data_IF_653042661558
#
_entry.id   IF_653042661558
#
_cell.length_a   1.000
_cell.length_b   1.000
_cell.length_c   1.000
_cell.angle_alpha   90.00
_cell.angle_beta   90.00
_cell.angle_gamma   90.00
#
_symmetry.space_group_name_H-M   'P 1'
#
loop_
_entity.id
_entity.type
_entity.pdbx_description
1 polymer ?
#
# COMPACT_ATOMS: atom_id res chain seq x y z
N UNK A 1 48.24 -42.89 36.06
CA UNK A 1 47.17 -42.48 34.03
C UNK A 1 46.06 -41.71 34.82
N UNK A 2 45.77 -40.93 34.40
CA UNK A 2 44.80 -39.54 34.30
C UNK A 2 44.25 -39.57 33.13
N UNK A 3 42.76 -40.50 32.85
CA UNK A 3 42.20 -40.70 31.82
C UNK A 3 41.43 -38.74 31.55
N UNK A 4 41.98 -38.02 30.51
CA UNK A 4 41.25 -37.21 29.94
C UNK A 4 40.18 -37.29 29.44
N UNK A 5 38.95 -36.86 29.73
CA UNK A 5 37.56 -36.73 29.48
C UNK A 5 37.25 -35.94 28.29
N UNK A 6 37.12 -36.17 26.96
CA UNK A 6 36.87 -34.72 26.01
C UNK A 6 35.66 -34.68 26.02
N UNK A 7 34.98 -33.72 26.40
CA UNK A 7 33.16 -33.59 26.68
C UNK A 7 33.14 -32.82 25.29
N UNK A 8 32.28 -33.39 24.14
CA UNK A 8 31.82 -32.87 22.91
C UNK A 8 30.98 -32.11 22.90
N UNK A 9 31.00 -30.81 23.18
CA UNK A 9 29.84 -29.79 22.78
C UNK A 9 29.29 -29.85 21.48
N UNK A 10 28.66 -30.54 21.46
CA UNK A 10 27.20 -30.17 19.97
C UNK A 10 26.70 -28.83 20.49
N UNK A 11 27.06 -28.26 19.66
CA UNK A 11 25.81 -26.63 19.44
C UNK A 11 25.10 -27.31 18.43
N UNK A 12 24.26 -28.03 18.56
CA UNK A 12 22.92 -27.36 17.93
C UNK A 12 22.56 -26.42 17.84
N UNK A 13 23.27 -25.60 16.37
CA UNK A 13 22.58 -24.53 15.56
C UNK A 13 20.91 -24.82 15.45
N UNK A 14 19.94 -24.80 16.50
CA UNK A 14 18.77 -24.50 16.18
C UNK A 14 18.59 -23.16 14.69
N UNK A 15 18.66 -23.97 13.74
CA UNK A 15 17.99 -22.56 13.00
C UNK A 15 16.78 -22.59 12.87
N UNK A 16 15.91 -21.59 13.62
CA UNK A 16 14.33 -21.68 13.53
C UNK A 16 14.10 -22.02 12.03
N UNK A 17 13.40 -22.91 12.24
CA UNK A 17 12.56 -23.57 10.69
C UNK A 17 11.65 -22.19 10.29
N UNK A 18 11.93 -21.82 9.25
CA UNK A 18 10.59 -21.01 9.00
C UNK A 18 9.25 -21.27 9.03
N UNK A 19 8.20 -21.19 9.97
CA UNK A 19 7.47 -21.73 10.04
C UNK A 19 6.31 -21.67 8.70
N UNK A 20 5.71 -22.55 8.03
CA UNK A 20 4.98 -22.60 7.26
C UNK A 20 3.87 -21.80 7.79
N UNK A 21 3.83 -20.93 7.26
CA UNK A 21 2.00 -20.10 7.53
C UNK A 21 1.38 -19.66 6.50
N UNK A 22 0.11 -19.68 6.52
CA UNK A 22 -0.84 -19.92 5.25
C UNK A 22 -2.06 -18.54 5.95
N UNK A 23 -2.81 -18.50 4.76
CA UNK A 23 -3.26 -17.20 5.00
C UNK A 23 -4.72 -17.82 5.17
N UNK A 24 -5.59 -17.11 6.52
CA UNK A 24 -6.78 -17.81 6.40
C UNK A 24 -8.30 -17.11 6.19
N UNK A 25 -8.99 -17.21 5.46
CA UNK A 25 -9.86 -16.78 4.22
C UNK A 25 -11.39 -17.38 4.44
N UNK A 26 -12.07 -16.62 3.65
CA UNK A 26 -13.81 -17.19 4.25
C UNK A 26 -13.92 -18.81 3.28
N UNK A 27 -13.18 -18.65 2.61
CA UNK A 27 -13.14 -20.25 1.70
C UNK A 27 -12.53 -21.19 2.48
N UNK A 28 -11.71 -21.23 3.65
CA UNK A 28 -11.69 -22.02 4.27
C UNK A 28 -12.26 -22.90 5.30
N UNK A 29 -13.20 -21.81 5.61
CA UNK A 29 -15.32 -21.68 5.93
C UNK A 29 -16.32 -21.97 5.41
N UNK A 30 -17.33 -22.59 5.31
CA UNK A 30 -18.36 -22.53 4.76
C UNK A 30 -18.72 -21.55 3.94
N UNK A 31 -19.03 -21.21 2.61
CA UNK A 31 -18.88 -20.10 1.96
C UNK A 31 -19.79 -18.60 2.91
N UNK A 32 -20.86 -19.27 3.38
CA UNK A 32 -21.94 -18.60 3.86
C UNK A 32 -21.66 -17.95 4.65
N UNK A 33 -20.36 -17.55 5.54
CA UNK A 33 -20.33 -16.77 7.07
C UNK A 33 -19.05 -15.68 6.24
N UNK A 34 -19.85 -14.29 6.97
CA UNK A 34 -19.01 -12.98 6.15
C UNK A 34 -17.85 -12.76 7.03
N UNK A 35 -17.48 -13.66 7.92
CA UNK A 35 -16.52 -13.39 9.23
C UNK A 35 -15.42 -12.22 9.06
N UNK A 36 -14.88 -12.52 7.54
CA UNK A 36 -13.55 -11.63 7.27
C UNK A 36 -14.13 -10.49 5.94
N UNK A 37 -15.01 -10.23 6.34
CA UNK A 37 -15.40 -8.89 5.18
C UNK A 37 -15.85 -7.44 6.27
N UNK A 38 -15.35 -6.23 5.24
CA UNK A 38 -16.10 -5.10 5.87
C UNK A 38 -17.37 -5.08 5.22
N UNK A 39 -18.26 -5.21 6.87
CA UNK A 39 -19.94 -5.55 6.39
C UNK A 39 -20.26 -6.10 5.47
N UNK A 40 -21.70 -6.18 5.26
CA UNK A 40 -22.28 -6.74 4.23
C UNK A 40 -23.04 -6.46 2.95
N UNK A 41 -22.17 -5.10 2.84
CA UNK A 41 -22.37 -4.57 1.42
C UNK A 41 -21.33 -4.65 0.42
N UNK A 42 -22.00 -4.71 -0.99
CA UNK A 42 -20.85 -4.26 -1.64
C UNK A 42 -21.01 -2.99 -2.83
N UNK A 43 -19.73 -2.55 -2.43
CA UNK A 43 -19.33 -1.13 -3.05
C UNK A 43 -18.60 -1.30 -3.88
N UNK A 44 -18.37 -0.08 -4.52
CA UNK A 44 -17.24 0.48 -5.85
C UNK A 44 -15.99 1.20 -4.81
N UNK A 45 -15.36 -0.18 -3.92
CA UNK A 45 -14.05 0.36 -3.21
C UNK A 45 -12.72 0.59 -3.72
N UNK A 46 -12.24 1.82 -4.09
CA UNK A 46 -11.07 1.73 -4.06
C UNK A 46 -9.61 1.73 -3.34
N UNK A 47 -9.73 1.91 -2.60
CA UNK A 47 -8.63 1.67 -1.34
C UNK A 47 -9.40 1.13 -0.03
N UNK A 48 -8.48 0.92 1.12
CA UNK A 48 -8.62 0.91 2.37
C UNK A 48 -7.36 0.95 3.33
N UNK A 49 -7.57 2.00 3.91
CA UNK A 49 -5.88 2.24 4.72
C UNK A 49 -6.63 1.79 6.63
N UNK A 50 -5.52 1.24 7.07
CA UNK A 50 -5.63 1.24 8.21
C UNK A 50 -4.90 1.98 9.36
N UNK A 51 -5.45 1.87 10.46
CA UNK A 51 -4.61 2.70 11.67
C UNK A 51 -5.59 2.54 12.74
N UNK A 52 -4.92 2.97 14.04
CA UNK A 52 -5.36 2.87 15.28
C UNK A 52 -5.93 4.13 15.40
N UNK A 53 -7.41 4.29 14.64
CA UNK A 53 -8.14 6.09 14.80
C UNK A 53 -8.68 6.11 16.07
N UNK A 54 -8.70 5.19 17.16
CA UNK A 54 -9.84 5.81 18.31
C UNK A 54 -8.52 5.48 19.78
N UNK A 55 -7.30 5.32 19.25
CA UNK A 55 -6.53 5.06 20.71
C UNK A 55 -6.62 3.40 21.11
N UNK A 56 -7.45 2.69 20.77
CA UNK A 56 -7.27 1.26 21.80
C UNK A 56 -6.67 0.24 21.62
N UNK A 57 -5.43 0.59 20.66
CA UNK A 57 -4.32 -0.28 20.11
C UNK A 57 -5.04 -1.45 19.37
N UNK A 58 -6.13 -1.48 18.64
CA UNK A 58 -6.29 -1.95 17.04
C UNK A 58 -6.05 -1.09 16.12
N UNK A 59 -5.76 -2.17 14.91
CA UNK A 59 -6.09 -1.09 13.44
C UNK A 59 -7.60 -1.15 12.80
N UNK A 60 -7.93 0.37 13.08
CA UNK A 60 -9.65 0.42 12.61
C UNK A 60 -9.24 0.60 10.86
N UNK A 61 -10.12 0.61 10.11
CA UNK A 61 -10.10 0.66 8.60
C UNK A 61 -10.80 2.14 8.17
N UNK A 62 -10.58 2.78 7.20
CA UNK A 62 -11.35 3.91 6.35
C UNK A 62 -11.31 3.28 4.92
N UNK A 63 -12.32 3.06 4.40
CA UNK A 63 -12.90 2.73 3.28
C UNK A 63 -13.22 3.60 2.44
N UNK A 64 -12.60 3.75 1.33
CA UNK A 64 -12.77 4.91 0.20
C UNK A 64 -13.56 4.13 -1.36
N UNK A 65 -14.76 4.37 -1.12
CA UNK A 65 -15.83 4.25 -2.27
C UNK A 65 -16.09 5.07 -3.28
N UNK A 66 -16.31 4.40 -4.56
CA UNK A 66 -17.35 5.50 -5.57
C UNK A 66 -16.28 5.06 -6.48
N UNK A 67 -14.96 5.50 -6.67
CA UNK A 67 -14.33 5.92 -7.62
C UNK A 67 -15.07 6.59 -8.72
N UNK A 68 -15.43 6.51 -10.09
CA UNK A 68 -16.47 6.94 -10.62
C UNK A 68 -17.57 7.48 -10.51
N UNK A 69 -18.01 6.87 -9.45
CA UNK A 69 -19.65 7.10 -9.24
C UNK A 69 -19.78 6.96 -8.15
N UNK A 70 -20.36 8.64 -7.23
CA UNK A 70 -20.93 8.65 -5.97
C UNK A 70 -21.22 7.47 -5.32
N UNK A 71 -20.44 7.15 -4.05
CA UNK A 71 -21.12 6.67 -2.92
C UNK A 71 -20.10 6.84 -1.50
N UNK A 72 -20.45 6.00 -0.43
CA UNK A 72 -20.36 6.97 0.93
C UNK A 72 -18.90 6.01 1.19
N UNK A 73 -18.52 7.32 2.15
CA UNK A 73 -16.82 6.69 2.52
C UNK A 73 -17.22 5.34 3.95
N UNK A 74 -16.87 4.81 4.58
CA UNK A 74 -17.23 4.28 5.97
C UNK A 74 -15.80 4.45 6.99
N UNK A 75 -16.20 4.32 8.20
CA UNK A 75 -14.96 4.24 9.07
C UNK A 75 -15.21 2.77 9.59
N UNK A 76 -14.65 1.91 10.21
CA UNK A 76 -15.20 0.41 10.48
C UNK A 76 -14.08 0.71 11.44
N UNK A 77 -14.40 0.26 12.99
CA UNK A 77 -14.06 0.00 13.95
C UNK A 77 -13.37 -1.47 13.90
N UNK A 78 -12.43 -2.12 14.81
CA UNK A 78 -11.85 -3.25 14.78
C UNK A 78 -12.27 -3.73 16.30
N UNK A 79 -12.83 -4.46 16.44
CA UNK A 79 -13.05 -5.20 18.39
C UNK A 79 -11.99 -5.85 19.11
N UNK A 80 -10.69 -6.15 18.49
CA UNK A 80 -10.20 -7.04 17.93
C UNK A 80 -11.08 -8.90 17.92
N UNK A 81 -11.84 -8.39 17.80
CA UNK A 81 -12.76 -10.03 17.06
C UNK A 81 -13.07 -10.00 15.72
N UNK A 82 -12.39 -8.92 14.51
CA UNK A 82 -12.77 -8.07 12.99
C UNK A 82 -13.53 -6.57 13.34
N UNK A 83 -13.45 -6.15 12.05
CA UNK A 83 -14.29 -4.90 12.13
C UNK A 83 -15.90 -5.10 12.18
N UNK A 84 -16.23 -4.90 13.38
CA UNK A 84 -17.88 -5.56 13.29
C UNK A 84 -18.75 -4.06 13.94
N UNK A 85 -18.36 -2.62 14.29
CA UNK A 85 -18.49 -1.61 13.68
C UNK A 85 -18.34 -0.66 12.71
N UNK A 86 -19.21 -0.23 11.95
CA UNK A 86 -19.17 1.17 10.93
C UNK A 86 -19.51 2.16 11.26
N UNK A 87 -19.25 3.16 10.57
CA UNK A 87 -19.94 4.42 11.01
C UNK A 87 -19.23 5.20 9.27
N UNK A 88 -20.65 5.74 8.49
CA UNK A 88 -20.34 6.79 6.98
C UNK A 88 -19.07 7.52 7.73
N UNK A 89 -18.46 8.10 7.06
CA UNK A 89 -17.27 9.51 7.40
C UNK A 89 -17.95 10.30 7.11
N UNK A 90 -18.95 10.78 5.94
CA UNK A 90 -20.29 11.79 6.13
C UNK A 90 -21.72 11.44 5.98
N UNK A 91 -22.32 12.41 4.91
CA UNK A 91 -23.60 12.57 4.75
C UNK A 91 -23.66 12.12 3.34
N UNK A 92 -22.31 12.69 2.66
CA UNK A 92 -22.31 12.80 0.99
C UNK A 92 -21.84 11.31 0.74
N UNK A 93 -22.03 11.25 -1.13
CA UNK A 93 -21.35 10.48 -1.41
C UNK A 93 -20.20 11.11 -2.28
N UNK A 94 -19.18 10.41 -2.38
CA UNK A 94 -17.86 10.97 -3.21
C UNK A 94 -17.48 10.15 -4.22
N UNK A 95 -16.63 10.31 -5.12
CA UNK A 95 -16.23 9.85 -5.81
C UNK A 95 -14.54 9.40 -5.17
N UNK A 96 -14.51 8.92 -4.84
CA UNK A 96 -13.21 8.53 -3.68
C UNK A 96 -12.37 7.22 -4.25
N UNK A 97 -10.85 7.57 -4.84
CA UNK A 97 -10.12 6.70 -5.06
C UNK A 97 -9.31 6.50 -4.12
N UNK A 98 -8.93 7.43 -3.24
CA UNK A 98 -7.72 7.11 -1.57
C UNK A 98 -8.91 7.95 -0.59
N UNK A 99 -8.90 7.43 0.60
CA UNK A 99 -8.82 7.81 2.07
C UNK A 99 -8.11 7.37 2.69
N UNK A 100 -6.85 8.09 3.18
CA UNK A 100 -5.58 8.12 3.66
C UNK A 100 -5.78 8.53 5.03
N UNK A 101 -5.16 7.43 6.18
CA UNK A 101 -5.49 7.95 7.49
C UNK A 101 -4.00 8.59 7.66
N UNK A 102 -3.67 9.98 8.37
CA UNK A 102 -2.99 10.77 9.02
C UNK A 102 -2.73 11.30 10.20
N UNK A 103 -1.85 11.67 10.72
CA UNK A 103 -1.76 12.89 11.47
C UNK A 103 -1.48 14.36 11.01
N UNK A 104 -2.28 15.14 10.42
CA UNK A 104 -1.74 16.00 9.20
C UNK A 104 -1.85 17.64 10.30
N UNK A 105 -2.06 17.65 11.37
CA UNK A 105 -1.88 18.44 12.57
C UNK A 105 -0.80 18.78 13.82
N UNK A 106 0.09 17.15 13.55
CA UNK A 106 0.75 16.52 14.24
C UNK A 106 0.12 16.89 16.16
N UNK A 107 -1.08 16.48 16.13
CA UNK A 107 -1.50 16.30 17.75
C UNK A 107 -1.91 14.78 18.16
N UNK A 108 -1.30 13.54 17.10
CA UNK A 108 -0.94 12.51 17.40
C UNK A 108 -2.19 11.55 17.08
N UNK A 109 -3.51 12.37 16.76
CA UNK A 109 -4.41 11.31 16.22
C UNK A 109 -4.49 11.44 14.94
N UNK A 110 -4.89 10.16 14.23
CA UNK A 110 -5.10 10.11 12.18
C UNK A 110 -6.41 10.77 12.07
N UNK A 111 -6.21 11.66 11.50
CA UNK A 111 -6.88 12.46 10.21
C UNK A 111 -7.18 11.57 9.21
N UNK A 112 -8.31 12.25 8.38
CA UNK A 112 -8.34 11.60 7.27
C UNK A 112 -8.24 12.64 5.82
N UNK A 113 -7.61 12.31 5.12
CA UNK A 113 -7.46 12.72 3.48
C UNK A 113 -8.17 12.04 2.69
N UNK A 114 -8.97 12.47 1.94
CA UNK A 114 -10.52 11.63 1.00
C UNK A 114 -9.83 12.90 -0.71
N UNK A 115 -9.30 11.73 -1.25
CA UNK A 115 -9.05 11.88 -2.52
C UNK A 115 -10.41 11.68 -3.88
N UNK A 116 -10.50 12.50 -4.16
CA UNK A 116 -11.98 12.29 -5.24
C UNK A 116 -11.57 12.79 -6.90
N UNK A 117 -12.16 11.75 -7.41
CA UNK A 117 -11.95 11.74 -9.05
C UNK A 117 -12.88 13.03 -9.69
N UNK A 118 -12.50 13.98 -9.74
CA UNK A 118 -13.13 14.78 -10.72
C UNK A 118 -14.21 15.96 -9.77
N UNK A 119 -13.53 15.68 -8.39
CA UNK A 119 -14.55 16.70 -7.23
C UNK A 119 -13.48 17.04 -6.37
N UNK A 120 -14.28 17.46 -5.06
CA UNK A 120 -13.00 18.09 -4.13
C UNK A 120 -12.25 17.51 -3.60
N UNK A 121 -11.30 17.29 -3.28
CA UNK A 121 -10.26 16.43 -2.40
C UNK A 121 -10.60 16.91 -0.65
N UNK A 122 -10.78 15.84 0.40
CA UNK A 122 -11.41 16.52 1.76
C UNK A 122 -10.31 16.38 2.43
N UNK A 123 -10.75 17.04 3.91
CA UNK A 123 -9.71 17.28 5.11
C UNK A 123 -10.94 16.83 6.10
N UNK A 124 -10.60 15.50 6.80
CA UNK A 124 -11.14 15.35 8.35
C UNK A 124 -10.53 15.22 9.20
N UNK A 125 -11.00 16.06 10.62
CA UNK A 125 -9.89 16.04 11.73
C UNK A 125 -10.75 15.12 12.61
N UNK A 126 -9.82 14.14 13.50
CA UNK A 126 -10.08 13.54 14.14
C UNK A 126 -10.26 13.73 16.15
N UNK A 127 -11.30 13.98 16.43
CA UNK A 127 -11.12 14.36 17.99
C UNK A 127 -10.69 13.67 19.16
N UNK A 128 -9.76 12.64 18.71
CA UNK A 128 -8.73 11.72 19.19
C UNK A 128 -9.90 10.79 19.67
N UNK A 129 -11.15 10.37 19.85
CA UNK A 129 -12.22 9.07 20.11
C UNK A 129 -12.69 8.22 18.60
N UNK A 130 -11.98 8.73 17.39
CA UNK A 130 -12.94 7.74 16.12
C UNK A 130 -14.06 8.65 15.99
N UNK A 131 -13.68 9.91 16.19
CA UNK A 131 -15.31 11.23 15.32
C UNK A 131 -14.25 11.96 14.70
N UNK A 132 -15.22 12.13 13.40
CA UNK A 132 -14.50 13.60 12.49
C UNK A 132 -15.39 14.36 12.01
N UNK A 133 -14.75 15.34 11.83
CA UNK A 133 -15.59 16.68 11.40
C UNK A 133 -14.68 17.07 10.22
N UNK A 134 -15.72 17.58 9.03
CA UNK A 134 -14.76 18.19 7.83
C UNK A 134 -14.55 18.99 8.17
N UNK A 135 -13.59 19.14 7.10
CA UNK A 135 -12.43 20.88 7.94
C UNK A 135 -12.35 21.32 6.73
N UNK A 136 -11.90 21.32 5.78
CA UNK A 136 -11.69 21.60 4.39
C UNK A 136 -11.82 21.17 3.30
N UNK A 137 -11.69 21.66 2.27
CA UNK A 137 -11.24 21.30 0.71
C UNK A 137 -9.85 21.86 0.49
N UNK A 138 -9.18 20.80 -0.45
CA UNK A 138 -7.62 20.81 -0.37
C UNK A 138 -7.40 20.45 -1.77
N UNK A 139 -6.32 21.56 -2.44
CA UNK A 139 -5.77 21.22 -3.73
C UNK A 139 -6.89 21.94 -4.46
N UNK A 140 -6.47 21.56 -5.78
CA UNK A 140 -7.70 21.68 -7.07
C UNK A 140 -8.55 20.51 -7.36
N UNK A 141 -9.51 20.61 -7.89
CA UNK A 141 -10.15 19.42 -8.62
C UNK A 141 -9.23 18.89 -9.60
N UNK A 142 -8.83 17.58 -9.78
CA UNK A 142 -8.56 16.68 -10.53
C UNK A 142 -9.05 15.41 -11.37
N UNK A 143 -8.00 14.97 -11.70
CA UNK A 143 -8.37 13.36 -12.44
C UNK A 143 -7.40 12.83 -11.30
N UNK A 144 -8.50 12.78 -10.09
CA UNK A 144 -7.04 11.96 -9.14
C UNK A 144 -7.02 10.56 -9.22
N UNK A 145 -6.36 9.56 -9.04
CA UNK A 145 -6.25 8.13 -8.93
C UNK A 145 -5.71 7.68 -7.75
N UNK A 146 -4.72 8.57 -6.71
CA UNK A 146 -4.21 8.33 -5.73
C UNK A 146 -3.02 9.26 -5.03
N UNK A 147 -2.98 8.94 -3.76
CA UNK A 147 -2.01 9.90 -2.50
C UNK A 147 -0.94 9.10 -2.25
N UNK A 148 -0.01 9.93 -1.88
CA UNK A 148 1.06 9.45 -1.34
C UNK A 148 1.42 10.36 -0.55
N UNK A 149 1.83 9.97 0.50
CA UNK A 149 1.92 10.50 1.99
C UNK A 149 3.82 10.79 2.64
N UNK A 150 3.89 11.94 2.73
CA UNK A 150 5.42 11.70 2.95
C UNK A 150 5.92 13.48 3.92
N UNK A 151 6.61 13.77 4.79
CA UNK A 151 7.48 14.87 4.98
C UNK A 151 8.26 15.30 3.43
N UNK A 152 8.13 16.08 2.94
CA UNK A 152 8.79 16.32 1.45
C UNK A 152 9.74 17.17 1.38
N UNK A 153 9.50 18.66 2.70
CA UNK A 153 10.56 19.56 2.76
C UNK A 153 11.29 19.38 3.82
N UNK A 154 11.15 18.38 4.61
CA UNK A 154 11.41 17.88 6.23
C UNK A 154 11.27 18.86 7.21
N UNK A 155 10.17 19.67 6.76
CA UNK A 155 9.94 20.56 8.07
C UNK A 155 9.49 20.04 9.11
N UNK A 156 9.05 18.71 9.11
CA UNK A 156 8.36 17.62 10.27
C UNK A 156 6.79 17.81 10.53
N UNK A 157 6.00 18.11 9.01
CA UNK A 157 4.92 17.98 8.96
C UNK A 157 4.60 16.73 7.56
N UNK A 158 3.58 16.14 7.69
CA UNK A 158 3.21 15.38 6.54
C UNK A 158 2.89 16.06 5.51
N UNK A 159 3.16 16.37 4.35
CA UNK A 159 2.78 17.05 2.65
C UNK A 159 2.19 15.22 2.28
N UNK A 160 1.93 16.18 0.97
CA UNK A 160 0.89 14.62 -0.02
C UNK A 160 1.15 14.89 -1.09
N UNK A 161 1.17 13.92 -1.76
CA UNK A 161 1.17 14.37 -3.50
C UNK A 161 -0.07 13.53 -4.26
N UNK A 162 -0.73 14.31 -4.78
CA UNK A 162 -2.23 13.41 -5.46
C UNK A 162 -1.67 13.01 -7.03
N UNK A 163 -1.70 12.06 -7.14
CA UNK A 163 -1.53 11.55 -8.59
C UNK A 163 -2.61 11.52 -9.69
N UNK A 164 -2.44 12.36 -10.93
CA UNK A 164 -3.64 12.35 -11.62
C UNK A 164 -3.72 11.41 -13.15
N UNK A 165 -4.41 11.07 -13.59
CA UNK A 165 -4.54 10.67 -15.05
C UNK A 165 -4.60 11.76 -15.95
N UNK A 166 -4.15 11.56 -16.94
CA UNK A 166 -4.17 12.78 -18.06
C UNK A 166 -3.79 14.14 -17.72
N UNK A 167 -3.15 14.69 -16.29
CA UNK A 167 -2.97 15.69 -16.06
C UNK A 167 -1.65 15.76 -15.16
N UNK A 168 -1.34 16.82 -14.41
CA UNK A 168 0.03 17.14 -14.13
C UNK A 168 -0.53 16.40 -12.48
N UNK A 169 0.59 16.01 -11.72
CA UNK A 169 0.48 15.68 -10.24
C UNK A 169 0.31 16.92 -9.13
N UNK A 170 -0.20 16.96 -8.25
CA UNK A 170 -0.33 18.19 -7.54
C UNK A 170 0.69 17.54 -6.10
N UNK A 171 1.74 18.66 -5.53
CA UNK A 171 2.06 18.29 -4.15
C UNK A 171 1.44 19.44 -3.41
N UNK A 172 1.00 18.86 -2.14
CA UNK A 172 0.88 19.88 -1.20
C UNK A 172 1.63 20.06 0.03
N UNK A 173 2.19 20.93 0.33
CA UNK A 173 3.36 21.31 1.31
C UNK A 173 2.48 21.53 2.84
N UNK A 174 2.13 20.78 3.60
CA UNK A 174 1.56 20.98 5.00
C UNK A 174 2.87 22.27 5.82
N UNK A 175 2.17 23.00 6.33
CA UNK A 175 2.60 23.76 7.01
C UNK A 175 2.57 24.10 8.92
N UNK A 176 2.05 23.06 9.07
CA UNK A 176 1.34 22.34 10.27
C UNK A 176 0.46 23.55 11.24
N UNK A 177 -0.23 23.85 10.08
CA UNK A 177 -1.57 24.55 10.40
C UNK A 177 -2.78 23.93 9.60
N UNK A 178 -2.70 23.20 9.30
CA UNK A 178 -3.81 22.46 7.98
C UNK A 178 -4.18 23.49 6.53
N UNK A 179 -2.64 24.17 6.59
CA UNK A 179 -3.38 25.33 5.33
C UNK A 179 -2.11 24.53 4.70
N UNK A 180 -2.31 24.32 3.17
CA UNK A 180 -1.41 23.74 2.08
C UNK A 180 -1.63 24.71 0.70
N UNK A 181 0.13 24.77 1.05
CA UNK A 181 0.45 25.23 -0.58
C UNK A 181 0.97 23.81 -1.25
N UNK A 182 -0.23 23.74 -2.46
CA UNK A 182 -0.68 23.24 -3.59
C UNK A 182 0.53 23.09 -4.30
N UNK A 183 1.31 22.95 -5.42
CA UNK A 183 2.25 23.30 -6.58
C UNK A 183 2.18 22.00 -7.34
N UNK A 184 2.14 22.08 -8.72
CA UNK A 184 2.13 21.38 -10.27
C UNK A 184 3.90 20.82 -9.52
N UNK A 185 3.81 19.11 -9.69
CA UNK A 185 5.02 18.34 -9.55
C UNK A 185 6.07 18.87 -10.86
N UNK A 186 5.17 18.35 -12.22
CA UNK A 186 5.94 18.45 -13.64
C UNK A 186 5.83 19.76 -14.41
N UNK A 187 5.76 20.01 -16.03
CA UNK A 187 5.20 21.08 -16.27
C UNK A 187 4.15 20.16 -17.48
N UNK A 188 4.37 19.05 -17.87
CA UNK A 188 3.57 18.55 -18.39
C UNK A 188 2.91 17.70 -18.19
N UNK A 189 1.58 17.10 -18.83
CA UNK A 189 0.69 16.13 -18.27
C UNK A 189 1.13 14.77 -18.42
N UNK A 190 0.73 14.25 -17.54
CA UNK A 190 1.26 12.45 -17.50
C UNK A 190 0.01 11.79 -16.75
N UNK A 191 0.05 10.48 -16.90
CA UNK A 191 -0.53 9.57 -16.40
C UNK A 191 -0.54 8.43 -15.76
N UNK A 192 -0.07 9.17 -14.26
CA UNK A 192 0.03 8.61 -13.19
C UNK A 192 -0.93 8.19 -12.44
N UNK A 193 -1.17 6.79 -11.82
CA UNK A 193 -1.59 6.03 -11.34
C UNK A 193 -1.51 6.15 -9.68
N UNK A 194 -0.10 5.47 -9.40
CA UNK A 194 0.29 5.35 -8.52
C UNK A 194 1.68 5.71 -7.96
N UNK A 195 1.95 5.93 -6.49
CA UNK A 195 3.90 6.70 -6.42
C UNK A 195 4.06 6.05 -5.41
N UNK A 196 5.45 6.24 -5.14
CA UNK A 196 6.02 5.81 -3.71
C UNK A 196 7.22 6.80 -3.90
N UNK A 197 7.17 6.99 -2.53
CA UNK A 197 7.36 8.13 -1.73
C UNK A 197 9.16 7.38 -0.74
N UNK A 198 10.64 7.68 -1.00
CA UNK A 198 11.32 6.47 -0.42
C UNK A 198 12.87 7.87 -0.87
N UNK A 199 14.04 7.97 -0.21
CA UNK A 199 15.62 8.47 -0.29
C UNK A 199 15.73 7.42 -0.86
N UNK A 200 16.00 7.51 -2.71
CA UNK A 200 16.99 6.27 -3.27
C UNK A 200 17.58 6.67 -3.25
N UNK A 201 18.58 7.59 -2.59
CA UNK A 201 20.12 7.68 -3.58
C UNK A 201 20.88 8.38 -1.75
N UNK A 202 20.22 8.29 -0.97
CA UNK A 202 20.58 8.03 0.08
C UNK A 202 21.24 9.19 1.20
N UNK A 203 20.48 10.52 0.46
CA UNK A 203 20.95 12.22 0.34
C UNK A 203 20.26 12.55 1.63
N UNK A 204 19.10 11.77 1.99
CA UNK A 204 18.65 12.10 3.65
C UNK A 204 16.63 13.13 3.12
N UNK A 205 17.09 13.38 1.61
CA UNK A 205 15.55 13.48 1.06
C UNK A 205 14.74 12.51 0.18
N UNK A 206 13.46 12.82 0.39
CA UNK A 206 12.29 12.12 -0.16
C UNK A 206 12.41 12.26 -1.98
N UNK A 207 13.16 10.77 -2.43
CA UNK A 207 12.75 10.87 -3.93
C UNK A 207 11.14 10.41 -4.32
N UNK A 208 10.71 10.42 -5.57
CA UNK A 208 9.52 9.98 -5.97
C UNK A 208 9.73 8.91 -7.11
N UNK A 209 9.37 7.82 -7.09
CA UNK A 209 8.88 6.76 -8.45
C UNK A 209 7.55 6.99 -8.66
N UNK A 210 7.03 7.08 -10.16
CA UNK A 210 5.95 7.23 -10.64
C UNK A 210 5.80 6.26 -11.31
N UNK A 211 4.58 5.60 -10.73
CA UNK A 211 3.64 4.82 -11.51
C UNK A 211 2.79 5.08 -13.13
N UNK A 212 3.17 5.02 -14.24
CA UNK A 212 2.44 5.55 -15.35
C UNK A 212 1.83 4.75 -16.42
N UNK A 213 0.77 4.95 -16.93
CA UNK A 213 -0.07 4.45 -17.44
C UNK A 213 0.13 5.31 -18.68
N UNK A 214 -0.91 4.71 -20.06
CA UNK A 214 -1.17 5.56 -21.26
C UNK A 214 0.00 5.72 -22.03
N UNK A 215 0.59 4.26 -22.44
CA UNK A 215 1.94 4.27 -23.46
C UNK A 215 3.59 5.05 -22.76
N UNK A 216 3.27 5.86 -21.18
CA UNK A 216 4.38 6.71 -20.43
C UNK A 216 4.98 6.15 -19.95
N UNK A 217 6.47 5.67 -20.35
CA UNK A 217 7.07 5.22 -18.69
C UNK A 217 7.33 5.46 -17.76
N UNK A 218 7.09 5.10 -16.74
CA UNK A 218 7.83 5.12 -15.26
C UNK A 218 9.04 6.45 -15.19
N UNK A 219 8.38 6.63 -14.12
CA UNK A 219 9.67 7.84 -14.27
C UNK A 219 9.75 8.03 -12.50
N UNK A 220 11.63 8.40 -12.43
CA UNK A 220 12.01 8.97 -11.06
C UNK A 220 12.20 10.29 -10.58
N UNK A 221 11.70 11.22 -10.04
CA UNK A 221 12.56 12.39 -9.72
C UNK A 221 12.68 12.10 -8.10
N UNK A 222 14.45 13.13 -8.27
CA UNK A 222 15.33 13.24 -7.06
C UNK A 222 14.40 14.67 -6.52
N UNK A 223 14.32 14.53 -5.35
CA UNK A 223 14.26 15.74 -4.80
C UNK A 223 15.71 16.46 -4.18
N UNK A 224 15.69 17.78 -4.96
CA UNK A 224 16.73 18.50 -4.68
C UNK A 224 16.85 19.31 -3.12
N UNK A 225 16.18 19.54 -2.84
CA UNK A 225 15.78 20.55 -1.41
C UNK A 225 15.07 21.62 -2.12
N UNK A 226 14.60 22.70 -1.55
CA UNK A 226 13.94 24.05 -1.21
C UNK A 226 12.45 23.53 -2.35
N UNK A 227 12.59 22.54 -2.07
CA UNK A 227 11.00 21.49 -2.44
C UNK A 227 10.62 21.90 -3.74
N UNK A 228 11.99 21.67 -4.94
CA UNK A 228 12.33 21.00 -5.93
C UNK A 228 12.62 19.75 -6.35
N UNK A 229 12.22 19.05 -7.25
CA UNK A 229 11.95 18.15 -7.99
C UNK A 229 12.55 18.00 -8.95
N UNK A 230 13.53 16.94 -9.56
CA UNK A 230 14.14 17.02 -10.84
C UNK A 230 14.08 15.30 -11.20
N UNK A 231 13.26 15.49 -13.04
CA UNK A 231 13.38 13.89 -13.25
C UNK A 231 14.74 13.37 -13.83
N UNK A 232 14.83 12.16 -13.14
CA UNK A 232 16.31 12.22 -13.00
C UNK A 232 16.34 10.94 -14.14
N UNK A 233 15.15 10.10 -14.21
CA UNK A 233 15.21 8.92 -15.57
C UNK A 233 13.87 8.26 -16.04
N UNK A 234 13.94 8.10 -16.73
CA UNK A 234 12.50 6.93 -17.22
C UNK A 234 12.99 5.61 -16.85
N UNK A 235 11.90 4.42 -16.55
CA UNK A 235 12.28 3.35 -16.14
C UNK A 235 10.98 2.14 -16.53
N UNK A 236 11.46 1.04 -16.88
CA UNK A 236 10.24 0.11 -17.63
C UNK A 236 10.74 0.25 -19.38
N UNK A 237 9.49 -0.35 -19.89
CA UNK A 237 9.40 -0.41 -21.20
C UNK A 237 8.86 0.84 -21.83
N UNK A 238 7.61 1.17 -21.20
CA UNK A 238 7.01 2.27 -21.86
C UNK A 238 5.72 2.03 -22.67
N UNK A 239 5.87 -0.15 -22.28
CA UNK A 239 5.06 -0.59 -23.01
C UNK A 239 3.70 -1.41 -21.98
N UNK A 240 4.04 -1.48 -20.43
CA UNK A 240 2.95 -1.94 -19.85
C UNK A 240 2.89 -0.73 -19.51
N UNK A 241 1.11 -0.81 -19.18
CA UNK A 241 0.72 -0.12 -18.00
C UNK A 241 0.71 -0.13 -16.50
N UNK A 242 1.51 0.42 -15.96
CA UNK A 242 1.90 0.20 -14.89
C UNK A 242 1.03 1.00 -13.80
N UNK A 243 0.04 -0.30 -12.90
CA UNK A 243 -0.98 0.26 -11.89
C UNK A 243 -0.46 0.83 -10.64
N UNK A 244 0.93 0.19 -9.77
CA UNK A 244 0.75 0.20 -8.53
C UNK A 244 2.60 0.54 -8.46
N UNK A 245 3.33 0.99 -7.50
CA UNK A 245 4.65 0.88 -7.45
C UNK A 245 4.85 0.75 -5.82
N UNK A 246 5.95 -0.17 -5.69
CA UNK A 246 6.85 -0.31 -4.33
C UNK A 246 8.00 -0.32 -4.17
N UNK A 247 8.59 0.07 -2.99
CA UNK A 247 10.09 0.73 -3.23
C UNK A 247 10.32 0.00 -1.96
N UNK A 248 11.39 -1.28 -1.83
CA UNK A 248 11.95 -1.85 -0.95
C UNK A 248 13.29 -2.66 -1.01
N UNK A 249 14.60 -3.28 -0.45
CA UNK A 249 15.49 -4.13 -0.65
C UNK A 249 14.91 -4.98 -0.77
N UNK A 250 14.40 -5.80 -1.91
CA UNK A 250 14.19 -7.31 -2.06
C UNK A 250 15.38 -8.51 -1.47
N UNK A 251 16.18 -7.46 -1.99
CA UNK A 251 17.53 -8.97 -2.17
C UNK A 251 18.33 -8.36 -1.17
N UNK A 252 18.37 -7.71 -0.38
CA UNK A 252 19.10 -6.98 0.97
C UNK A 252 20.17 -7.24 0.67
N UNK A 253 20.99 -6.60 -0.40
CA UNK A 253 22.02 -5.75 -0.59
C UNK A 253 22.02 -4.66 -0.13
N UNK A 254 21.42 -3.91 0.28
CA UNK A 254 21.59 -2.38 0.75
C UNK A 254 21.28 -1.27 0.28
N UNK A 255 20.63 -1.77 -1.33
CA UNK A 255 19.96 -0.68 -2.07
C UNK A 255 18.13 -1.10 -2.16
N UNK A 256 17.73 0.24 -2.43
CA UNK A 256 16.29 0.01 -2.65
C UNK A 256 15.96 -0.69 -4.09
N UNK A 257 15.49 -1.29 -4.19
CA UNK A 257 14.59 -1.98 -5.33
C UNK A 257 12.78 -1.79 -5.74
N UNK A 258 12.82 -1.08 -7.15
CA UNK A 258 11.46 -0.99 -7.64
C UNK A 258 10.53 -2.21 -7.89
N UNK A 259 9.08 -2.29 -7.13
CA UNK A 259 8.43 -3.30 -7.47
C UNK A 259 7.17 -2.70 -7.83
N UNK A 260 6.85 -3.05 -9.59
CA UNK A 260 5.66 -2.88 -10.37
C UNK A 260 4.97 -4.02 -10.73
N UNK A 261 3.06 -3.63 -10.56
CA UNK A 261 2.30 -4.31 -10.59
C UNK A 261 1.53 -3.80 -11.80
N UNK A 262 1.13 -4.62 -13.04
CA UNK A 262 1.12 -4.14 -13.81
C UNK A 262 -0.03 -4.41 -15.08
N UNK A 263 -1.03 -3.76 -15.72
CA UNK A 263 -1.77 -4.13 -16.34
C UNK A 263 -1.35 -4.89 -17.88
N UNK A 264 -1.98 -5.48 -18.52
CA UNK A 264 -1.35 -6.12 -19.56
C UNK A 264 -0.14 -6.77 -19.83
N UNK A 265 0.72 -7.19 -18.62
CA UNK A 265 2.23 -7.80 -18.75
C UNK A 265 2.64 -7.98 -17.26
N UNK A 266 3.61 -8.76 -17.12
CA UNK A 266 4.37 -9.05 -15.97
C UNK A 266 4.27 -8.45 -15.11
N UNK A 267 4.89 -8.50 -13.78
CA UNK A 267 4.46 -7.66 -12.55
C UNK A 267 6.76 -7.87 -12.87
N UNK A 268 7.22 -6.41 -12.02
CA UNK A 268 8.52 -6.94 -12.75
C UNK A 268 9.52 -5.88 -11.10
N UNK A 269 10.33 -6.44 -10.97
CA UNK A 269 11.31 -5.98 -9.97
C UNK A 269 12.54 -5.43 -10.93
N UNK A 270 12.63 -4.34 -10.29
CA UNK A 270 13.81 -3.76 -10.98
C UNK A 270 15.18 -3.46 -9.64
N UNK A 271 16.19 -3.94 -9.78
CA UNK A 271 16.81 -4.22 -8.89
C UNK A 271 17.77 -2.68 -8.81
N UNK A 272 17.67 -1.81 -7.53
CA UNK A 272 18.83 -0.84 -7.23
C UNK A 272 20.46 -0.91 -8.05
N UNK A 273 20.81 -0.13 -7.76
CA UNK A 273 22.45 -0.30 -7.51
C UNK A 273 23.32 1.04 -7.49
N UNK A 274 24.58 0.70 -7.14
CA UNK A 274 25.60 2.07 -6.98
C UNK A 274 25.76 2.94 -7.68
N UNK A 275 25.29 2.76 -9.07
CA UNK A 275 25.48 3.35 -9.99
C UNK A 275 24.07 4.54 -10.39
N UNK A 276 22.85 4.00 -9.42
CA UNK A 276 21.53 4.37 -9.65
C UNK A 276 20.65 3.90 -10.50
N UNK A 277 21.19 3.06 -11.11
CA UNK A 277 20.32 2.43 -12.53
C UNK A 277 19.41 1.30 -12.20
N UNK A 278 18.61 0.76 -13.14
CA UNK A 278 17.19 -0.14 -12.71
C UNK A 278 17.34 -0.88 -13.73
N UNK A 279 18.61 -1.36 -14.40
CA UNK A 279 18.53 -2.02 -15.42
C UNK A 279 18.48 -3.63 -15.53
N UNK A 280 19.06 -3.94 -14.05
CA UNK A 280 18.28 -5.85 -13.95
C UNK A 280 17.19 -5.36 -13.41
N UNK A 281 16.72 -7.28 -13.74
CA UNK A 281 15.03 -6.86 -13.79
C UNK A 281 14.58 -8.70 -13.71
N UNK A 282 13.77 -8.85 -12.67
CA UNK A 282 13.20 -9.74 -12.37
C UNK A 282 11.08 -9.74 -12.48
N UNK A 283 11.09 -10.57 -13.62
CA UNK A 283 9.58 -10.78 -13.75
C UNK A 283 9.13 -11.93 -12.64
N UNK A 284 7.81 -11.92 -12.35
CA UNK A 284 7.07 -12.38 -11.00
C UNK A 284 5.60 -12.08 -11.32
N UNK A 285 4.63 -13.82 -11.02
CA UNK A 285 3.22 -13.56 -10.99
C UNK A 285 2.93 -13.95 -12.63
N UNK A 286 2.85 -14.80 -13.69
CA UNK A 286 2.72 -14.64 -15.31
C UNK A 286 2.60 -12.66 -16.17
N UNK A 287 2.03 -13.47 -17.55
CA UNK A 287 2.34 -12.45 -18.26
C UNK A 287 0.67 -11.68 -18.27
N UNK A 288 -0.12 -12.38 -17.77
CA UNK A 288 -1.65 -12.00 -17.61
C UNK A 288 -2.40 -11.75 -16.15
N UNK A 289 -1.55 -11.51 -15.35
CA UNK A 289 -2.08 -11.17 -13.66
C UNK A 289 -2.88 -9.92 -13.88
N UNK A 290 -2.78 -8.99 -14.37
CA UNK A 290 -3.76 -7.96 -14.55
C UNK A 290 -3.78 -7.20 -13.04
N UNK A 291 -2.47 -6.73 -12.46
CA UNK A 291 -2.12 -6.17 -11.23
C UNK A 291 -2.31 -5.00 -10.65
N UNK A 292 -3.33 -4.73 -10.27
CA UNK A 292 -4.07 -3.16 -9.98
C UNK A 292 -3.45 -2.78 -8.28
N UNK A 293 -2.68 -3.53 -7.64
CA UNK A 293 -2.41 -2.98 -6.46
C UNK A 293 -1.48 -4.13 -5.95
N UNK A 294 0.08 -3.55 -5.23
CA UNK A 294 0.56 -3.86 -4.48
C UNK A 294 0.81 -3.79 -3.34
N UNK A 295 1.40 -4.81 -2.59
CA UNK A 295 2.05 -4.32 -0.92
C UNK A 295 3.13 -5.30 -0.60
N UNK A 296 3.90 -4.68 0.35
CA UNK A 296 4.90 -5.40 0.62
C UNK A 296 5.04 -5.57 2.34
N UNK A 297 5.51 -6.62 2.35
CA UNK A 297 5.68 -7.06 4.30
C UNK A 297 6.56 -8.57 4.04
N UNK A 298 7.32 -8.74 5.34
CA UNK A 298 8.07 -9.96 5.65
C UNK A 298 6.78 -10.72 6.18
N UNK A 299 5.86 -11.28 5.61
CA UNK A 299 4.93 -12.60 5.97
C UNK A 299 4.96 -13.59 6.72
N UNK A 300 6.69 -14.12 6.38
CA UNK A 300 7.54 -15.51 7.17
C UNK A 300 8.28 -15.15 8.03
N UNK A 301 8.81 -13.47 8.55
CA UNK A 301 9.46 -13.35 9.18
C UNK A 301 10.97 -13.90 9.16
N UNK A 302 11.23 -13.75 7.83
CA UNK A 302 12.82 -14.49 7.50
C UNK A 302 13.50 -13.29 7.44
N UNK A 303 13.31 -12.41 7.18
CA UNK A 303 14.17 -10.77 7.13
C UNK A 303 13.86 -10.46 5.41
N UNK A 304 13.26 -11.16 4.44
CA UNK A 304 12.82 -10.71 3.15
C UNK A 304 11.50 -9.91 2.87
N UNK A 305 11.45 -9.16 2.20
CA UNK A 305 10.74 -8.91 1.78
C UNK A 305 9.56 -9.67 0.94
N UNK A 306 8.53 -10.02 0.92
CA UNK A 306 7.27 -10.38 0.34
C UNK A 306 6.35 -9.20 -0.06
N UNK A 307 5.58 -10.27 -1.76
CA UNK A 307 4.82 -8.95 -2.34
C UNK A 307 3.27 -9.63 -2.56
N UNK A 308 2.60 -8.97 -1.85
CA UNK A 308 1.20 -9.54 -1.94
C UNK A 308 0.43 -8.26 -3.05
N UNK A 309 -0.36 -9.06 -4.43
CA UNK A 309 -0.79 -8.78 -5.64
C UNK A 309 -2.32 -8.27 -5.72
N UNK A 310 -3.07 -7.58 -5.79
CA UNK A 310 -4.76 -7.72 -5.99
C UNK A 310 -4.95 -7.57 -7.35
N UNK A 311 -5.38 -8.52 -7.57
CA UNK A 311 -5.64 -8.27 -9.95
C UNK A 311 -7.33 -8.33 -9.82
N UNK A 312 -7.41 -7.75 -10.75
CA UNK A 312 -8.36 -7.15 -11.24
C UNK A 312 -9.34 -8.63 -12.16
N UNK A 313 -10.08 -9.45 -12.07
CA UNK A 313 -10.79 -10.47 -12.12
C UNK A 313 -10.04 -11.68 -12.34
N UNK A 314 -8.88 -11.68 -11.78
CA UNK A 314 -8.28 -12.99 -11.32
C UNK A 314 -8.03 -13.24 -9.46
N UNK A 315 -7.54 -14.38 -8.69
CA UNK A 315 -7.00 -14.52 -7.71
C UNK A 315 -6.03 -13.70 -7.21
N UNK A 316 -5.97 -12.83 -6.21
CA UNK A 316 -5.09 -12.71 -5.43
C UNK A 316 -3.85 -13.15 -5.05
N UNK A 317 -2.65 -12.87 -4.99
CA UNK A 317 -1.97 -13.71 -4.91
C UNK A 317 -0.37 -13.01 -3.97
N UNK A 318 0.03 -14.18 -3.36
CA UNK A 318 1.03 -13.84 -2.39
C UNK A 318 2.43 -14.55 -2.69
N UNK A 319 3.55 -13.93 -3.19
CA UNK A 319 4.84 -13.89 -3.48
C UNK A 319 5.93 -14.20 -2.48
N UNK A 320 5.90 -15.14 -1.76
CA UNK A 320 6.90 -15.26 -0.54
C UNK A 320 8.09 -15.38 -1.12
N UNK A 321 9.14 -14.44 -0.79
CA UNK A 321 10.59 -14.41 -0.96
C UNK A 321 11.52 -14.94 -0.82
N UNK A 322 12.15 -16.07 -1.24
CA UNK A 322 13.17 -17.17 -0.59
C UNK A 322 14.35 -16.64 -0.60
N UNK A 323 14.61 -15.95 -2.17
CA UNK A 323 16.11 -15.57 -1.73
C UNK A 323 16.51 -14.06 -2.67
N UNK A 324 15.51 -13.59 -2.78
CA UNK A 324 15.39 -12.28 -3.89
C UNK A 324 14.98 -12.06 -4.64
N UNK A 325 15.30 -13.60 -5.55
CA UNK A 325 15.41 -14.02 -7.32
C UNK A 325 13.85 -14.46 -7.05
N UNK A 326 13.92 -15.93 -6.17
CA UNK A 326 12.90 -16.58 -6.26
C UNK A 326 12.14 -16.77 -5.46
N UNK A 327 10.54 -16.57 -5.90
CA UNK A 327 9.29 -16.11 -5.10
C UNK A 327 8.82 -17.60 -5.49
N UNK A 328 7.68 -18.21 -4.02
CA UNK A 328 6.99 -19.05 -4.06
C UNK A 328 5.74 -18.82 -3.92
N UNK A 329 4.91 -18.88 -5.03
CA UNK A 329 3.41 -18.60 -5.05
C UNK A 329 1.88 -19.41 -4.45
N UNK A 330 1.62 -18.14 -3.70
CA UNK A 330 0.17 -18.79 -2.25
C UNK A 330 -0.98 -17.43 -3.06
N UNK A 331 -1.60 -18.39 -3.75
CA UNK A 331 -3.34 -17.80 -3.67
C UNK A 331 -3.80 -17.63 -2.93
N UNK A 332 -4.19 -16.68 -2.33
CA UNK A 332 -5.45 -16.00 -1.49
C UNK A 332 -6.87 -16.51 -1.67
N UNK A 333 -7.11 -16.81 -2.19
CA UNK A 333 -8.36 -17.67 -2.77
C UNK A 333 -8.38 -18.00 -4.35
N UNK A 334 -9.30 -19.35 -4.46
CA UNK A 334 -9.45 -19.65 -5.96
C UNK A 334 -10.71 -18.70 -6.56
N UNK A 335 -11.01 -17.35 -6.02
CA UNK A 335 -11.62 -16.77 -6.38
C UNK A 335 -11.45 -15.57 -6.83
N UNK A 336 -12.07 -15.39 -8.30
CA UNK A 336 -11.67 -14.09 -9.02
C UNK A 336 -12.68 -12.70 -8.08
N UNK A 337 -11.62 -12.17 -8.35
CA UNK A 337 -12.20 -10.84 -7.64
C UNK A 337 -11.99 -9.49 -8.29
N UNK A 338 -12.83 -8.21 -8.37
CA UNK A 338 -12.39 -7.20 -9.27
C UNK A 338 -11.03 -6.19 -7.99
N UNK A 339 -10.22 -6.20 -7.82
CA UNK A 339 -9.53 -5.82 -6.63
C UNK A 339 -8.58 -4.54 -7.38
N UNK A 340 -8.97 -3.61 -6.35
CA UNK A 340 -8.05 -2.09 -7.00
C UNK A 340 -7.44 -2.39 -6.04
N UNK A 341 -7.58 -2.38 -4.23
CA UNK A 341 -6.44 -2.04 -3.30
C UNK A 341 -5.88 -3.04 -2.44
N UNK A 342 -4.87 -3.17 -2.57
CA UNK A 342 -3.72 -4.42 -1.19
C UNK A 342 -3.81 -3.34 0.09
N UNK A 343 -3.55 -3.62 1.02
CA UNK A 343 -3.24 -2.97 2.26
C UNK A 343 -2.61 -4.06 3.36
N UNK A 344 -1.70 -4.12 3.90
CA UNK A 344 -1.15 -5.08 4.73
C UNK A 344 -0.78 -4.73 6.45
N UNK A 345 -1.12 -4.64 7.74
CA UNK A 345 -1.28 -4.34 9.13
C UNK A 345 -1.48 -5.82 9.73
N UNK A 346 -0.83 -5.90 11.13
CA UNK A 346 -1.50 -6.51 11.69
C UNK A 346 -3.13 -6.53 12.41
N UNK A 347 -3.84 -6.89 11.88
CA UNK A 347 -5.20 -6.81 12.29
C UNK A 347 -5.52 -7.45 13.67
N UNK A 348 -5.06 -8.62 13.60
CA UNK A 348 -5.52 -9.24 15.18
C UNK A 348 -4.46 -9.06 16.08
N UNK A 349 -3.71 -8.25 16.13
CA UNK A 349 -2.66 -8.05 17.42
C UNK A 349 -1.90 -9.22 17.56
N UNK A 350 -1.88 -10.33 16.98
CA UNK A 350 -0.47 -11.81 17.11
C UNK A 350 1.09 -11.35 16.59
N UNK A 351 1.30 -10.05 16.18
CA UNK A 351 2.22 -9.79 15.71
C UNK A 351 2.70 -10.17 14.16
N UNK A 352 1.91 -10.93 13.49
CA UNK A 352 2.24 -11.08 11.92
C UNK A 352 1.40 -10.35 10.89
N UNK A 353 1.83 -10.11 9.87
CA UNK A 353 1.54 -9.36 8.69
C UNK A 353 0.01 -10.23 8.43
N UNK A 354 -0.89 -9.21 8.61
CA UNK A 354 -2.49 -9.97 7.72
C UNK A 354 -2.50 -8.69 6.57
N UNK A 355 -3.52 -9.07 5.73
CA UNK A 355 -3.45 -8.81 4.13
C UNK A 355 -5.48 -8.16 3.88
N UNK A 356 -5.53 -6.89 3.93
CA UNK A 356 -6.74 -6.43 3.53
C UNK A 356 -6.89 -6.28 1.80
N UNK A 357 -8.28 -6.68 1.39
CA UNK A 357 -8.63 -6.34 0.02
C UNK A 357 -9.38 -5.64 -0.10
N UNK A 358 -9.20 -4.22 -1.21
CA UNK A 358 -10.57 -3.86 -1.41
C UNK A 358 -10.91 -3.79 -2.84
N UNK A 359 -12.36 -4.39 -2.56
CA UNK A 359 -13.05 -5.22 -4.07
C UNK A 359 -14.33 -3.97 -4.31
N UNK A 360 -14.12 -4.05 -6.00
CA UNK A 360 -15.48 -3.11 -6.41
C UNK A 360 -16.19 -4.24 -6.80
N UNK A 361 -17.69 -3.99 -6.93
CA UNK A 361 -18.40 -4.42 -7.19
C UNK A 361 -18.74 -5.63 -6.12
N UNK A 362 -17.94 -5.99 -5.02
CA UNK A 362 -17.65 -7.32 -4.03
C UNK A 362 -17.51 -6.74 -2.90
N UNK A 363 -17.67 -7.92 -2.06
CA UNK A 363 -16.87 -7.81 -0.66
C UNK A 363 -15.59 -7.26 -0.37
N UNK A 364 -15.28 -6.47 0.31
CA UNK A 364 -13.90 -6.31 0.71
C UNK A 364 -13.64 -7.65 2.16
N UNK A 365 -12.24 -7.37 1.73
CA UNK A 365 -12.41 -8.91 2.64
C UNK A 365 -10.81 -8.71 3.39
N UNK A 366 -10.35 -9.25 4.59
CA UNK A 366 -9.27 -9.71 4.87
C UNK A 366 -9.01 -10.89 5.05
N UNK A 367 -7.67 -11.55 5.59
CA UNK A 367 -6.84 -12.45 5.36
C UNK A 367 -6.18 -12.31 6.33
N UNK A 368 -6.17 -13.34 7.36
CA UNK A 368 -5.74 -13.30 8.79
C UNK A 368 -4.15 -14.65 8.00
N UNK A 369 -3.26 -13.77 8.57
CA UNK A 369 -1.95 -14.42 8.86
C UNK A 369 -1.83 -15.54 9.85
N UNK A 370 -2.16 -16.76 9.74
CA UNK A 370 -2.11 -17.53 10.61
C UNK A 370 -1.30 -19.06 10.50
N UNK A 371 -0.73 -19.58 11.79
CA UNK A 371 -0.15 -20.61 11.83
C UNK A 371 -1.28 -22.10 11.41
N UNK A 372 -0.59 -22.94 10.51
CA UNK A 372 -1.28 -24.04 10.25
C UNK A 372 -0.77 -24.76 11.29
N UNK A 373 -1.78 -25.40 12.19
CA UNK A 373 -1.16 -26.46 12.86
C UNK A 373 -1.39 -27.60 11.85
N UNK A 374 -0.62 -28.64 11.68
CA UNK A 374 -0.67 -29.79 10.95
C UNK A 374 -1.66 -30.39 11.45
N UNK A 375 -2.78 -31.03 11.22
CA UNK A 375 -3.93 -32.08 11.83
C UNK A 375 -3.32 -33.22 11.84
#
# INVERSE_FOLDING_TARGET
>A
MKKLIYLFFFFNSLLPFAQDRGFYSMNDMNADEPRFSFGLQKHRTASISLGDINKDGKLDAVVANGRHWPETNYIFYNSGKGFNSMKPLDNLSSTSYAAELVDLNNDGHLDILEINDNAPHKIYINDGSGNFTFHAEVGEVSNARNVALGDLDNNGFIDFIITNRNQQNIICYNNGKLDFDCVKLQTTKNSTIDIAIHDLNGDGLPDLVLANRDNIPNEIYLNIGERQFEKKLDFGTGTFETRSVAVADMNNDGMLDIVTGNINGANIIYFGNKNFTFTETRSFGGDDTDTYSIALADFNKDGLMDIVTGNYGKPNTVFINRDGTNFEEINLTDRASLTYGVTVGDINGDGWMDIVVANSDDFNLYYLNIFFREK
#
